data_IF_832513405958
#
_entry.id   IF_832513405958
#
_cell.length_a   1.000
_cell.length_b   1.000
_cell.length_c   1.000
_cell.angle_alpha   90.00
_cell.angle_beta   90.00
_cell.angle_gamma   90.00
#
_symmetry.space_group_name_H-M   'P 1'
#
loop_
_entity.id
_entity.type
_entity.pdbx_description
1 polymer ?
#
# COMPACT_ATOMS: atom_id res chain seq x y z
N UNK A 1 -28.04 -18.90 -9.82
CA UNK A 1 -27.03 -17.45 -9.25
C UNK A 1 -25.49 -18.27 -9.43
N UNK A 2 -24.81 -17.58 -10.19
CA UNK A 2 -23.70 -17.70 -10.42
C UNK A 2 -22.89 -16.95 -8.62
N UNK A 3 -22.15 -17.74 -8.74
CA UNK A 3 -21.59 -17.45 -7.25
C UNK A 3 -20.39 -16.25 -7.65
N UNK A 4 -20.53 -15.00 -6.79
CA UNK A 4 -19.54 -13.77 -6.86
C UNK A 4 -18.39 -14.48 -7.09
N UNK A 5 -17.40 -14.33 -7.80
CA UNK A 5 -16.04 -15.16 -7.60
C UNK A 5 -15.36 -14.26 -6.35
N UNK A 6 -15.17 -15.14 -5.22
CA UNK A 6 -14.43 -15.30 -3.79
C UNK A 6 -14.11 -13.97 -3.88
N UNK A 7 -12.94 -13.44 -4.86
CA UNK A 7 -12.28 -12.64 -5.11
C UNK A 7 -13.23 -11.33 -4.69
N UNK A 8 -14.01 -10.50 -5.29
CA UNK A 8 -15.18 -9.66 -5.14
C UNK A 8 -16.16 -9.63 -4.48
N UNK A 9 -16.19 -10.74 -3.47
CA UNK A 9 -16.83 -10.45 -2.19
C UNK A 9 -15.86 -10.13 -0.97
N UNK A 10 -14.33 -10.93 -1.32
CA UNK A 10 -13.37 -10.61 0.05
C UNK A 10 -12.70 -8.73 -0.35
N UNK A 11 -12.87 -8.67 -1.59
CA UNK A 11 -12.83 -6.95 -1.93
C UNK A 11 -13.97 -5.85 -1.57
N UNK A 12 -15.05 -6.43 -1.53
CA UNK A 12 -16.40 -5.69 -1.11
C UNK A 12 -16.36 -5.98 0.52
N UNK A 13 -15.81 -6.79 1.21
CA UNK A 13 -15.71 -7.00 2.46
C UNK A 13 -14.49 -6.11 3.09
N UNK A 14 -13.39 -6.16 2.59
CA UNK A 14 -12.46 -5.20 2.96
C UNK A 14 -12.64 -3.22 2.88
N UNK A 15 -13.34 -3.01 1.50
CA UNK A 15 -13.91 -2.18 1.04
C UNK A 15 -14.49 -1.25 2.42
N UNK A 16 -15.38 -2.73 2.71
CA UNK A 16 -16.20 -1.75 4.13
C UNK A 16 -15.96 -1.68 5.33
N UNK A 17 -14.85 -2.83 5.25
CA UNK A 17 -13.91 -2.79 6.79
C UNK A 17 -13.07 -1.44 6.70
N UNK A 18 -12.74 -0.55 5.75
CA UNK A 18 -11.50 0.54 5.44
C UNK A 18 -10.53 0.15 5.46
N UNK A 19 -10.04 -1.50 4.53
CA UNK A 19 -8.84 -1.97 4.68
C UNK A 19 -8.63 -1.96 3.49
N UNK A 20 -7.23 -1.39 3.48
CA UNK A 20 -6.10 -1.44 1.87
C UNK A 20 -6.70 -2.50 1.19
N UNK A 21 -7.41 -2.03 0.12
CA UNK A 21 -7.34 -2.80 -1.34
C UNK A 21 -6.40 -3.95 -1.91
N UNK A 22 -5.84 -4.63 -1.76
CA UNK A 22 -5.27 -4.87 -3.28
C UNK A 22 -5.18 -4.94 -4.05
N UNK A 23 -4.28 -4.37 -5.49
CA UNK A 23 -4.19 -3.69 -6.38
C UNK A 23 -4.27 -1.70 -6.64
N UNK A 24 -5.15 -1.36 -5.08
CA UNK A 24 -5.05 -0.01 -5.10
C UNK A 24 -3.84 0.62 -4.00
N UNK A 25 -2.66 0.90 -4.83
CA UNK A 25 -1.52 1.94 -4.34
C UNK A 25 -1.79 2.72 -3.20
N UNK A 26 -1.34 2.14 -2.21
CA UNK A 26 -1.94 3.14 -1.20
C UNK A 26 -1.01 4.35 -0.66
N UNK A 27 -1.54 5.39 -0.89
CA UNK A 27 -0.30 6.93 -0.57
C UNK A 27 0.51 6.82 0.85
N UNK A 28 0.11 6.23 1.52
CA UNK A 28 0.67 6.41 3.55
C UNK A 28 1.67 4.98 2.55
N UNK A 29 1.34 4.49 2.39
CA UNK A 29 2.82 3.41 2.51
C UNK A 29 3.50 3.84 1.74
N UNK A 30 2.87 4.81 0.23
CA UNK A 30 4.37 5.06 -0.58
C UNK A 30 4.80 6.41 -0.29
N UNK A 31 4.15 6.98 0.86
CA UNK A 31 4.75 8.01 1.68
C UNK A 31 5.99 7.44 2.86
N UNK A 32 5.63 6.51 3.66
CA UNK A 32 6.29 5.24 3.93
C UNK A 32 8.25 5.05 3.53
N UNK A 33 7.38 4.66 2.65
CA UNK A 33 8.74 3.73 1.53
C UNK A 33 9.20 4.73 1.38
N UNK A 34 9.00 6.24 0.72
CA UNK A 34 9.33 7.35 -0.06
C UNK A 34 11.01 7.87 1.18
N UNK A 35 10.82 7.39 2.41
CA UNK A 35 12.27 7.67 3.06
C UNK A 35 13.18 7.28 2.71
N UNK A 36 14.34 7.90 2.30
CA UNK A 36 15.41 6.96 1.90
C UNK A 36 16.48 6.09 2.92
N UNK A 37 17.00 4.80 2.74
CA UNK A 37 16.81 4.52 3.79
C UNK A 37 18.33 4.14 4.44
N UNK A 38 19.02 5.44 3.73
CA UNK A 38 20.08 5.67 4.69
C UNK A 38 20.24 7.21 4.58
N UNK A 39 20.66 7.93 5.94
CA UNK A 39 20.93 9.86 5.70
C UNK A 39 22.24 9.64 4.82
N UNK A 40 22.06 9.87 3.75
CA UNK A 40 23.59 10.59 2.83
C UNK A 40 23.98 11.36 3.97
N UNK A 41 24.91 10.56 4.50
CA UNK A 41 25.72 11.51 4.90
C UNK A 41 27.39 12.04 4.00
N UNK A 42 26.49 12.36 2.85
CA UNK A 42 27.98 14.06 2.00
C UNK A 42 28.50 14.36 2.95
N UNK A 43 29.18 14.39 4.24
CA UNK A 43 30.28 14.44 4.54
C UNK A 43 31.32 14.32 3.73
N UNK A 44 31.72 15.05 2.63
CA UNK A 44 33.08 14.79 2.08
C UNK A 44 33.42 16.25 1.26
N UNK A 45 33.77 16.75 2.40
CA UNK A 45 34.52 18.16 2.44
C UNK A 45 35.71 17.47 3.23
N UNK A 46 37.21 17.19 2.73
CA UNK A 46 38.07 17.19 2.60
C UNK A 46 38.81 16.57 1.67
#
# INVERSE_FOLDING_TARGET
MTDPPIYLDLLTRWADAGRTLPGRRDPEWSRLTSSPVWPTTSSGLY
#
